data_IF_694229505340
#
_entry.id   IF_694229505340
#
_cell.length_a   1.000
_cell.length_b   1.000
_cell.length_c   1.000
_cell.angle_alpha   90.00
_cell.angle_beta   90.00
_cell.angle_gamma   90.00
#
_symmetry.space_group_name_H-M   'P 1'
#
loop_
_entity.id
_entity.type
_entity.pdbx_description
1 polymer ?
#
# COMPACT_ATOMS: atom_id res chain seq x y z
N UNK A 1 -29.63 4.00 -58.67
CA UNK A 1 -29.91 4.61 -57.44
C UNK A 1 -30.16 3.68 -56.08
N UNK A 2 -29.69 3.57 -54.99
CA UNK A 2 -29.74 3.95 -53.81
C UNK A 2 -28.55 3.20 -53.17
N UNK A 3 -28.07 3.85 -52.23
CA UNK A 3 -26.87 3.32 -51.62
C UNK A 3 -26.96 2.78 -49.75
N UNK A 4 -26.11 1.95 -49.39
CA UNK A 4 -26.01 1.92 -47.95
C UNK A 4 -24.90 0.43 -47.64
N UNK A 5 -24.18 0.52 -46.97
CA UNK A 5 -23.83 0.81 -45.32
C UNK A 5 -22.72 0.18 -45.32
N UNK A 6 -22.23 1.73 -45.00
CA UNK A 6 -21.10 1.83 -44.26
C UNK A 6 -21.08 1.18 -42.54
N UNK A 7 -20.20 0.46 -41.89
CA UNK A 7 -20.73 -0.23 -40.60
C UNK A 7 -20.58 -1.42 -40.72
N UNK A 8 -19.54 -1.98 -39.73
CA UNK A 8 -19.57 -2.16 -38.25
C UNK A 8 -17.85 -2.68 -38.00
N UNK A 9 -17.07 -2.46 -38.16
CA UNK A 9 -15.73 -2.48 -37.80
C UNK A 9 -15.15 -1.96 -36.62
N UNK A 10 -15.76 -0.18 -36.52
CA UNK A 10 -14.78 0.97 -35.40
C UNK A 10 -15.38 0.12 -34.23
N UNK A 11 -16.66 -0.28 -34.33
CA UNK A 11 -17.57 -0.37 -32.74
C UNK A 11 -17.03 -1.93 -32.18
N UNK A 12 -16.11 -2.78 -32.80
CA UNK A 12 -15.67 -4.18 -32.55
C UNK A 12 -13.80 -3.86 -31.64
N UNK A 13 -13.23 -3.18 -31.92
CA UNK A 13 -11.83 -2.67 -31.42
C UNK A 13 -12.34 -1.52 -30.37
N UNK A 14 -13.49 -1.35 -30.13
CA UNK A 14 -13.33 -0.06 -29.04
C UNK A 14 -13.98 -1.13 -27.60
N UNK A 15 -14.33 -2.00 -27.73
CA UNK A 15 -14.72 -3.00 -26.57
C UNK A 15 -13.22 -3.94 -26.05
N UNK A 16 -12.30 -4.00 -27.11
CA UNK A 16 -11.32 -4.60 -26.85
C UNK A 16 -10.23 -3.31 -25.98
N UNK A 17 -10.19 -2.55 -25.69
CA UNK A 17 -9.59 -1.96 -25.27
C UNK A 17 -9.48 -1.36 -23.86
N UNK A 18 -10.72 -1.90 -23.49
CA UNK A 18 -11.00 -1.50 -21.57
C UNK A 18 -10.68 -2.77 -20.47
N UNK A 19 -9.71 -3.62 -20.87
CA UNK A 19 -9.26 -4.69 -19.96
C UNK A 19 -7.60 -4.20 -19.86
N UNK A 20 -6.73 -3.25 -19.25
CA UNK A 20 -6.08 -3.45 -18.00
C UNK A 20 -6.30 -2.41 -17.25
N UNK A 21 -6.97 -1.53 -16.75
CA UNK A 21 -6.68 -0.48 -15.35
C UNK A 21 -6.05 -1.20 -14.07
N UNK A 22 -5.06 -1.37 -14.33
CA UNK A 22 -3.90 -1.71 -13.30
C UNK A 22 -4.26 -0.84 -12.23
N UNK A 23 -4.36 -1.25 -11.22
CA UNK A 23 -5.23 -0.25 -10.13
C UNK A 23 -3.59 0.15 -9.98
N UNK A 24 -3.84 1.80 -9.96
CA UNK A 24 -2.54 2.46 -9.51
C UNK A 24 -1.64 1.63 -8.35
N UNK A 25 -0.59 1.04 -8.10
CA UNK A 25 0.50 0.99 -6.72
C UNK A 25 0.55 2.12 -6.60
N UNK A 26 -0.11 2.41 -5.48
CA UNK A 26 -0.06 3.62 -4.62
C UNK A 26 1.48 4.25 -4.46
N UNK A 27 1.71 5.44 -5.58
CA UNK A 27 2.74 5.51 -6.19
C UNK A 27 3.88 6.78 -5.23
N UNK A 28 4.77 6.05 -4.35
CA UNK A 28 5.24 6.74 -3.71
C UNK A 28 6.00 8.19 -4.22
N UNK A 29 6.13 8.25 -3.27
CA UNK A 29 7.28 9.86 -3.59
C UNK A 29 8.11 9.86 -4.09
N UNK A 30 8.63 11.02 -4.74
CA UNK A 30 10.23 10.57 -5.90
C UNK A 30 11.21 10.23 -4.77
N UNK A 31 10.55 11.13 -3.53
CA UNK A 31 12.17 12.10 -2.51
C UNK A 31 12.16 11.02 -2.00
N UNK A 32 11.29 9.45 -2.11
CA UNK A 32 11.70 7.84 -0.97
C UNK A 32 11.65 7.27 -1.56
N UNK A 33 12.33 6.03 -1.27
CA UNK A 33 12.53 4.88 -1.24
C UNK A 33 11.28 4.65 -1.08
N UNK A 34 11.46 3.05 -1.43
CA UNK A 34 10.10 1.91 -1.27
C UNK A 34 10.32 1.86 0.32
N UNK A 35 11.10 1.51 0.90
CA UNK A 35 11.33 1.35 2.63
C UNK A 35 11.09 2.42 3.38
N UNK A 36 11.33 3.62 3.27
CA UNK A 36 10.64 4.82 3.64
C UNK A 36 9.41 5.33 3.52
N UNK A 37 9.00 4.92 2.25
CA UNK A 37 7.21 5.46 1.96
C UNK A 37 6.64 3.75 2.94
N UNK A 38 7.41 2.60 3.07
CA UNK A 38 6.46 1.98 4.10
C UNK A 38 6.31 2.06 4.91
N UNK A 39 7.60 2.51 6.00
CA UNK A 39 8.11 3.42 7.33
C UNK A 39 6.46 4.65 7.18
N UNK A 40 6.68 5.45 6.59
CA UNK A 40 5.86 6.34 6.85
C UNK A 40 4.17 6.31 6.67
N UNK A 41 3.63 5.01 5.94
CA UNK A 41 2.62 4.79 5.44
C UNK A 41 1.80 3.31 6.70
N UNK A 42 2.90 2.61 7.58
CA UNK A 42 2.42 1.62 7.80
C UNK A 42 3.23 1.29 9.05
N UNK A 43 4.12 2.09 9.69
CA UNK A 43 4.86 1.74 10.85
C UNK A 43 4.39 3.09 12.00
N UNK A 44 3.87 2.51 13.47
CA UNK A 44 3.42 3.67 14.28
C UNK A 44 3.59 3.04 15.33
N UNK A 45 4.92 3.23 16.10
CA UNK A 45 5.22 2.78 17.06
C UNK A 45 4.38 3.03 18.50
N UNK A 46 4.00 4.19 18.46
CA UNK A 46 3.47 5.42 19.28
C UNK A 46 1.89 5.77 18.60
N UNK A 47 0.77 5.01 18.80
CA UNK A 47 -0.36 4.87 18.17
C UNK A 47 -0.84 6.62 18.70
N UNK A 48 -1.75 6.88 17.10
CA UNK A 48 -1.88 8.53 16.93
C UNK A 48 -2.89 8.33 16.34
N UNK A 49 -3.95 9.12 16.63
CA UNK A 49 -5.57 9.00 15.58
C UNK A 49 -5.60 8.97 14.22
N UNK A 50 -6.35 8.61 13.59
CA UNK A 50 -5.58 8.24 12.17
C UNK A 50 -6.24 9.84 11.73
N UNK A 51 -6.92 10.76 12.30
CA UNK A 51 -7.33 11.57 11.43
C UNK A 51 -5.55 12.35 11.30
N UNK A 52 -4.92 12.03 12.11
CA UNK A 52 -3.18 13.13 12.52
C UNK A 52 -2.57 11.91 12.06
N UNK A 53 -2.58 10.97 11.81
CA UNK A 53 -1.72 10.27 11.06
C UNK A 53 -1.68 9.56 9.54
N UNK A 54 -2.77 10.52 9.09
CA UNK A 54 -3.22 10.15 7.66
C UNK A 54 -2.72 11.07 7.72
N UNK A 55 -2.35 12.69 7.94
CA UNK A 55 -1.80 13.72 7.50
C UNK A 55 -0.77 14.06 6.52
N UNK A 56 0.23 13.12 7.24
CA UNK A 56 1.57 12.84 5.90
C UNK A 56 1.20 11.99 4.63
N UNK A 57 1.04 11.03 4.71
CA UNK A 57 0.31 10.09 3.85
C UNK A 57 -0.20 10.79 2.73
N UNK A 58 -1.47 11.69 3.05
CA UNK A 58 -2.48 11.75 2.11
C UNK A 58 -1.63 13.72 1.38
N UNK A 59 -0.68 13.92 2.26
CA UNK A 59 0.30 15.45 1.79
C UNK A 59 0.61 14.96 0.69
N UNK A 60 1.06 13.62 0.45
CA UNK A 60 1.93 13.17 -0.77
C UNK A 60 1.21 13.70 -1.97
N UNK A 61 -0.04 13.22 -2.12
CA UNK A 61 -1.11 13.08 -3.24
C UNK A 61 -1.89 14.42 -3.13
N UNK A 62 -2.24 14.79 -2.42
CA UNK A 62 -3.22 15.63 -2.02
C UNK A 62 -4.42 15.35 -1.74
N UNK A 63 -4.86 14.08 -1.03
CA UNK A 63 -5.86 13.52 -1.70
C UNK A 63 -5.98 12.81 -0.36
N UNK A 64 -7.09 12.34 0.20
CA UNK A 64 -7.57 11.57 1.27
C UNK A 64 -7.66 9.93 0.58
N UNK A 65 -6.53 9.41 1.38
CA UNK A 65 -6.02 8.21 0.97
C UNK A 65 -7.23 6.93 1.89
N UNK A 66 -8.16 6.15 0.89
CA UNK A 66 -8.81 5.61 0.98
C UNK A 66 -9.14 5.15 2.51
N UNK A 67 -7.99 3.43 2.10
CA UNK A 67 -7.57 2.86 3.50
C UNK A 67 -5.81 3.38 4.02
N UNK A 68 -5.87 3.20 4.88
CA UNK A 68 -4.36 2.54 5.79
C UNK A 68 -4.27 1.48 6.68
N UNK A 69 -3.24 1.25 7.18
CA UNK A 69 -2.84 0.37 8.52
C UNK A 69 -1.67 0.83 9.00
N UNK A 70 -1.85 1.51 9.88
CA UNK A 70 -0.84 1.50 10.86
C UNK A 70 -0.48 0.26 11.80
N UNK A 71 0.89 -0.32 11.71
CA UNK A 71 1.70 -1.67 12.58
C UNK A 71 2.20 -1.39 14.04
N UNK A 72 1.77 -1.37 15.35
CA UNK A 72 2.03 -0.57 16.17
C UNK A 72 3.48 -1.29 16.74
N UNK A 73 4.33 -1.17 15.56
CA UNK A 73 5.52 -1.91 15.97
C UNK A 73 7.00 -0.77 15.39
N UNK A 74 8.11 -1.25 16.02
CA UNK A 74 9.18 -0.33 15.17
C UNK A 74 9.70 -1.02 14.09
N UNK A 75 10.01 -0.09 13.17
CA UNK A 75 10.66 -0.01 11.96
C UNK A 75 11.40 -1.95 11.59
N UNK A 76 12.43 -1.57 12.45
CA UNK A 76 13.56 -2.41 12.57
C UNK A 76 12.52 -4.19 13.14
N UNK A 77 11.85 -4.07 14.17
CA UNK A 77 10.84 -5.01 14.29
C UNK A 77 9.98 -5.80 13.60
N UNK A 78 9.74 -4.93 12.42
CA UNK A 78 8.64 -5.00 11.36
C UNK A 78 9.75 -5.73 10.36
N UNK A 79 10.55 -5.03 9.76
CA UNK A 79 12.12 -5.51 9.27
C UNK A 79 12.38 -6.98 9.39
N UNK A 80 12.32 -7.21 10.81
CA UNK A 80 12.79 -8.26 11.15
C UNK A 80 11.82 -9.61 10.30
N UNK A 81 10.82 -9.07 9.71
CA UNK A 81 9.77 -10.09 9.31
C UNK A 81 10.14 -10.54 8.46
N UNK A 82 11.69 -10.03 7.33
CA UNK A 82 11.50 -10.28 6.33
C UNK A 82 12.77 -11.48 6.68
N UNK A 83 12.93 -11.44 7.36
CA UNK A 83 13.99 -12.48 7.42
C UNK A 83 13.19 -14.53 7.70
N UNK A 84 12.00 -14.50 7.99
CA UNK A 84 11.31 -15.42 8.06
C UNK A 84 11.06 -16.11 6.45
N UNK A 85 10.79 -17.33 6.60
CA UNK A 85 10.29 -18.21 4.87
C UNK A 85 9.54 -17.28 4.01
N UNK A 86 10.08 -17.17 2.68
CA UNK A 86 9.48 -16.76 1.85
C UNK A 86 8.19 -17.21 1.23
N UNK A 87 7.07 -16.46 0.82
CA UNK A 87 6.01 -17.13 0.35
C UNK A 87 5.46 -16.27 -0.80
N UNK A 88 4.50 -16.32 -1.58
CA UNK A 88 3.56 -15.75 -2.59
C UNK A 88 2.97 -14.56 -2.05
N UNK A 89 3.14 -13.44 -2.56
CA UNK A 89 2.24 -12.52 -2.26
C UNK A 89 0.93 -12.22 -3.26
N UNK A 90 0.56 -11.47 -3.17
CA UNK A 90 -1.13 -11.43 -3.78
C UNK A 90 -1.07 -11.06 -5.32
N UNK A 91 0.36 -10.50 -5.44
CA UNK A 91 0.71 -10.24 -7.12
C UNK A 91 1.93 -11.66 -7.35
N UNK A 92 1.74 -12.22 -6.99
CA UNK A 92 2.55 -13.58 -7.49
C UNK A 92 3.80 -13.48 -7.15
N UNK A 93 4.59 -12.13 -6.86
CA UNK A 93 5.64 -12.50 -6.21
C UNK A 93 6.11 -12.85 -5.23
N UNK A 94 7.40 -13.96 -5.12
CA UNK A 94 7.88 -14.50 -4.23
C UNK A 94 9.00 -13.64 -3.53
N UNK A 95 8.22 -12.70 -3.15
CA UNK A 95 9.04 -12.23 -2.02
C UNK A 95 8.35 -11.60 -0.86
N UNK A 96 6.97 -12.25 -0.32
CA UNK A 96 6.47 -11.23 0.53
C UNK A 96 6.79 -12.52 2.08
N UNK A 97 6.54 -11.95 3.41
CA UNK A 97 7.06 -12.76 4.53
C UNK A 97 5.88 -12.86 5.50
N UNK A 98 5.48 -13.63 6.13
CA UNK A 98 4.52 -13.03 6.97
C UNK A 98 4.93 -13.27 8.70
N UNK A 99 3.99 -12.48 9.05
CA UNK A 99 4.80 -12.26 10.45
C UNK A 99 4.52 -13.55 11.72
N UNK A 100 5.62 -13.60 12.63
CA UNK A 100 5.54 -14.54 13.60
C UNK A 100 4.48 -14.83 14.67
N UNK A 101 4.14 -14.09 14.83
CA UNK A 101 2.72 -13.42 15.66
C UNK A 101 1.22 -12.23 15.17
N UNK A 102 0.61 -12.22 15.86
CA UNK A 102 -0.48 -10.91 15.78
C UNK A 102 0.54 -9.66 16.19
N UNK A 103 0.34 -8.44 15.83
CA UNK A 103 0.85 -7.24 16.61
C UNK A 103 -0.34 -6.60 16.46
N UNK A 104 -0.34 -5.32 17.73
CA UNK A 104 -1.32 -4.35 17.62
C UNK A 104 -0.99 -3.98 16.36
N UNK A 105 -2.07 -3.20 15.77
CA UNK A 105 -2.73 -1.92 14.49
C UNK A 105 -3.65 -1.37 15.09
N UNK A 106 -3.67 -0.43 13.70
CA UNK A 106 -5.27 0.77 13.79
C UNK A 106 -5.14 0.32 12.10
N UNK A 107 -6.44 -0.13 11.85
CA UNK A 107 -7.31 0.14 10.21
C UNK A 107 -7.74 1.53 10.57
N UNK A 108 -7.19 2.46 9.24
CA UNK A 108 -7.96 3.93 8.87
C UNK A 108 -8.50 3.75 7.90
N UNK A 109 -9.93 3.88 7.79
CA UNK A 109 -11.07 4.30 6.78
C UNK A 109 -11.43 5.30 6.34
N UNK A 110 -11.02 6.20 5.25
CA UNK A 110 -11.71 7.15 4.92
C UNK A 110 -13.48 6.94 4.98
N UNK A 111 -13.73 8.55 5.73
CA UNK A 111 -15.31 8.32 5.71
C UNK A 111 -15.69 9.33 4.82
N UNK A 112 -15.29 10.71 5.02
CA UNK A 112 -15.80 11.81 5.05
C UNK A 112 -14.84 12.90 4.85
N UNK A 113 -14.66 14.22 4.04
CA UNK A 113 -13.93 15.20 3.74
C UNK A 113 -12.78 15.04 2.16
N UNK A 114 -12.27 15.88 1.87
CA UNK A 114 -11.76 16.76 0.84
C UNK A 114 -10.74 16.99 1.63
N UNK A 115 -8.92 16.41 0.98
CA UNK A 115 -7.91 17.09 1.32
C UNK A 115 -7.94 18.73 1.64
N UNK A 116 -7.33 19.24 2.33
CA UNK A 116 -6.36 18.90 3.47
C UNK A 116 -7.78 17.67 4.60
N UNK A 117 -8.76 18.44 4.99
CA UNK A 117 -9.42 18.31 5.81
C UNK A 117 -9.63 16.31 5.62
N UNK A 118 -9.65 15.42 5.69
CA UNK A 118 -9.98 14.04 5.35
C UNK A 118 -10.25 13.96 6.86
N UNK A 119 -11.18 13.25 7.22
CA UNK A 119 -12.00 12.05 8.23
C UNK A 119 -11.75 10.77 8.17
N UNK A 120 -11.06 9.99 9.18
CA UNK A 120 -11.54 8.50 9.27
C UNK A 120 -11.97 8.09 10.09
N UNK A 121 -12.62 6.96 9.88
CA UNK A 121 -13.11 5.91 11.17
C UNK A 121 -11.94 4.66 11.65
N UNK A 122 -11.74 5.01 12.58
CA UNK A 122 -10.29 3.98 13.40
C UNK A 122 -10.86 2.22 13.88
N UNK A 123 -10.64 1.63 13.65
CA UNK A 123 -10.16 -0.13 14.14
C UNK A 123 -9.24 -0.68 14.38
N UNK A 124 -8.95 -0.67 16.09
CA UNK A 124 -7.91 -1.32 16.70
C UNK A 124 -8.33 -2.57 16.56
N UNK A 125 -7.18 -3.37 16.35
CA UNK A 125 -7.09 -4.74 15.70
C UNK A 125 -6.01 -5.24 16.93
N UNK A 126 -5.57 -7.07 17.04
CA UNK A 126 -4.85 -7.50 17.05
C UNK A 126 -4.57 -8.17 16.09
N UNK A 127 -3.64 -8.34 15.30
CA UNK A 127 -3.31 -9.38 14.03
C UNK A 127 -2.07 -9.47 13.73
N UNK A 128 -2.09 -10.48 12.51
CA UNK A 128 -0.67 -11.10 11.86
C UNK A 128 -0.80 -10.69 10.56
N UNK A 129 0.63 -10.23 9.92
CA UNK A 129 0.25 -9.42 8.56
C UNK A 129 1.47 -10.68 7.81
N UNK A 130 1.44 -9.94 6.39
CA UNK A 130 2.35 -9.66 5.45
C UNK A 130 3.05 -8.78 4.90
N UNK A 131 4.35 -8.90 4.53
CA UNK A 131 5.12 -7.66 4.42
C UNK A 131 5.50 -8.31 2.70
N UNK A 132 5.68 -7.89 2.03
CA UNK A 132 6.50 -7.82 0.46
C UNK A 132 8.21 -7.07 1.00
N UNK A 133 9.22 -7.87 0.99
CA UNK A 133 10.48 -7.16 1.29
C UNK A 133 11.18 -7.17 0.03
N UNK A 134 12.36 -6.19 -0.18
CA UNK A 134 13.26 -6.43 -1.20
C UNK A 134 14.71 -5.53 -0.59
N UNK A 135 15.83 -5.87 -1.41
CA UNK A 135 17.08 -5.63 -1.03
C UNK A 135 16.84 -3.90 -0.69
N UNK A 136 17.79 -2.49 0.34
CA UNK A 136 17.35 -1.95 0.89
C UNK A 136 18.43 -1.17 -0.52
N UNK A 137 18.10 0.09 -0.56
CA UNK A 137 18.59 1.27 -1.34
C UNK A 137 19.59 1.95 -1.18
N UNK A 138 20.23 2.91 -1.82
CA UNK A 138 21.70 3.47 -1.06
C UNK A 138 21.00 3.91 0.32
N UNK A 139 20.10 5.17 -0.14
CA UNK A 139 19.32 5.68 0.76
C UNK A 139 18.76 5.28 1.99
N UNK A 140 18.94 3.44 2.30
CA UNK A 140 18.06 3.09 3.21
C UNK A 140 19.59 2.97 4.17
N UNK A 141 18.96 2.53 5.48
CA UNK A 141 19.82 1.68 6.24
C UNK A 141 20.57 0.71 5.90
N UNK A 142 21.58 0.81 5.93
CA UNK A 142 22.54 -0.54 5.63
C UNK A 142 22.45 -1.91 6.49
N UNK A 143 21.65 -1.77 7.76
CA UNK A 143 21.57 -2.72 8.84
C UNK A 143 20.65 -3.67 8.54
N UNK A 144 20.14 -3.58 7.50
CA UNK A 144 18.70 -5.12 6.84
C UNK A 144 19.52 -5.12 5.55
N UNK A 145 19.57 -6.69 5.28
CA UNK A 145 19.98 -7.21 4.19
C UNK A 145 18.67 -7.04 2.77
N UNK A 146 16.99 -7.27 3.42
CA UNK A 146 16.40 -6.92 3.13
C UNK A 146 15.26 -6.12 4.36
N UNK A 147 14.67 -5.21 3.40
CA UNK A 147 13.66 -3.93 4.14
C UNK A 147 12.18 -4.46 3.85
N UNK A 148 11.30 -4.27 4.45
CA UNK A 148 9.92 -3.58 3.92
C UNK A 148 9.54 -2.83 3.24
N UNK A 149 8.33 -3.20 2.31
CA UNK A 149 8.65 -2.48 1.10
C UNK A 149 6.94 -2.07 0.50
N UNK A 150 6.22 -3.30 1.19
CA UNK A 150 4.91 -3.06 1.19
C UNK A 150 4.19 -4.16 2.06
N UNK A 151 2.77 -3.49 2.39
CA UNK A 151 2.07 -4.20 3.38
C UNK A 151 0.92 -5.09 2.67
N UNK A 152 1.44 -6.36 2.39
CA UNK A 152 0.32 -7.18 1.10
C UNK A 152 -1.03 -7.67 2.01
N UNK A 153 -0.53 -8.04 3.22
CA UNK A 153 -2.38 -8.51 4.25
C UNK A 153 -2.17 -8.07 5.50
N UNK A 154 -3.14 -8.05 5.79
CA UNK A 154 -3.59 -8.61 7.27
C UNK A 154 -4.80 -9.01 7.56
N UNK A 155 -4.45 -9.98 8.78
CA UNK A 155 -5.46 -11.30 8.99
C UNK A 155 -6.69 -10.87 9.82
#
# INVERSE_FOLDING_TARGET
MTPARAGFWPLLLLLLGLWVANVPVSAKPKDKTPAQWFEIQHVQPHPRGCNAAMGSINKDKKHCKGLNTFLHDSFSSVATTCKNPTIACKNHRKNCHKSRGPVSLTICVHTSGKYPNCKYKEQSKKASYIVACDPPQKSDSGHFQLVPVHLDKVF
#
